data_IF_065894575200
#
_entry.id   IF_065894575200
#
_cell.length_a   1.000
_cell.length_b   1.000
_cell.length_c   1.000
_cell.angle_alpha   90.00
_cell.angle_beta   90.00
_cell.angle_gamma   90.00
#
_symmetry.space_group_name_H-M   'P 1'
#
loop_
_entity.id
_entity.type
_entity.pdbx_description
1 polymer ?
#
# COMPACT_ATOMS: atom_id res chain seq x y z
N UNK A 1 5.99 9.39 0.44
CA UNK A 1 5.25 9.81 1.07
C UNK A 1 3.75 9.53 0.62
N UNK A 2 3.23 9.55 -0.54
CA UNK A 2 1.97 9.51 -1.38
C UNK A 2 1.33 7.72 -1.56
N UNK A 3 2.30 7.01 -1.52
CA UNK A 3 2.81 5.43 -1.99
C UNK A 3 2.37 5.35 -0.57
N UNK A 4 2.45 5.63 0.61
CA UNK A 4 2.29 4.58 1.89
C UNK A 4 0.82 5.69 2.50
N UNK A 5 0.45 6.51 1.82
CA UNK A 5 -1.14 6.94 1.91
C UNK A 5 -2.08 6.29 1.20
N UNK A 6 -1.63 5.93 -0.37
CA UNK A 6 -2.41 5.02 -0.58
C UNK A 6 -2.28 3.33 -0.77
N UNK A 7 -1.26 3.16 0.26
CA UNK A 7 -1.32 1.84 0.95
C UNK A 7 -2.01 1.75 1.76
N UNK A 8 -2.19 3.06 3.03
CA UNK A 8 -3.08 2.97 4.33
C UNK A 8 -4.53 2.69 3.59
N UNK A 9 -4.83 3.54 2.68
CA UNK A 9 -6.40 3.86 2.38
C UNK A 9 -6.74 2.39 1.76
N UNK A 10 -5.98 1.37 0.62
CA UNK A 10 -6.27 0.14 0.50
C UNK A 10 -6.64 -0.61 1.18
N UNK A 11 -5.58 -0.89 2.26
CA UNK A 11 -5.69 -1.46 3.60
C UNK A 11 -7.16 -1.32 4.20
N UNK A 12 -7.18 -0.32 4.46
CA UNK A 12 -8.61 0.58 5.30
C UNK A 12 -9.87 0.42 4.46
N UNK A 13 -9.98 0.56 3.27
CA UNK A 13 -11.25 0.95 1.87
C UNK A 13 -11.68 -1.14 1.57
N UNK A 14 -10.18 -1.67 1.49
CA UNK A 14 -10.66 -2.92 0.39
C UNK A 14 -10.31 -4.57 1.07
N UNK A 15 -9.81 -3.91 2.37
CA UNK A 15 -8.91 -5.00 3.13
C UNK A 15 -7.52 -5.53 2.44
N UNK A 16 -7.34 -5.24 1.56
CA UNK A 16 -6.15 -5.76 0.67
C UNK A 16 -4.72 -5.03 1.01
N UNK A 17 -3.80 -5.79 1.69
CA UNK A 17 -2.38 -5.17 1.94
C UNK A 17 -1.80 -5.13 0.79
N UNK A 18 -1.32 -4.11 0.02
CA UNK A 18 0.16 -4.05 -1.12
C UNK A 18 0.44 -4.32 -0.97
N UNK A 19 2.02 -5.02 -1.91
CA UNK A 19 2.89 -4.63 -1.44
C UNK A 19 3.52 -3.29 -1.99
N UNK A 20 4.76 -2.99 -1.55
CA UNK A 20 5.23 -0.93 -1.66
C UNK A 20 5.66 -0.81 -3.05
N UNK A 21 5.42 -1.44 -4.15
CA UNK A 21 5.75 -1.13 -5.33
C UNK A 21 4.46 -0.46 -6.00
N UNK A 22 3.47 -1.58 -5.85
CA UNK A 22 1.68 -1.15 -6.64
C UNK A 22 1.32 -0.33 -5.86
N UNK A 23 2.04 0.18 -4.80
CA UNK A 23 0.82 1.24 -3.81
C UNK A 23 1.59 2.73 -4.31
N UNK A 24 2.63 2.68 -5.14
CA UNK A 24 3.06 3.81 -5.98
C UNK A 24 1.96 4.36 -7.24
N UNK A 25 1.65 3.60 -7.71
CA UNK A 25 0.91 2.90 -9.05
C UNK A 25 -0.59 3.62 -8.39
N UNK A 26 -0.68 2.93 -7.19
CA UNK A 26 -2.55 3.66 -6.84
C UNK A 26 -2.22 4.69 -6.16
N UNK A 27 -1.15 5.56 -5.57
CA UNK A 27 -0.90 6.90 -5.39
C UNK A 27 -1.39 7.93 -6.52
N UNK A 28 -0.50 6.93 -7.70
CA UNK A 28 -1.03 7.79 -8.91
C UNK A 28 -2.31 7.82 -9.52
N UNK A 29 -2.88 7.08 -9.75
CA UNK A 29 -4.64 6.38 -9.84
C UNK A 29 -5.03 7.36 -8.96
N UNK A 30 -5.16 7.44 -7.51
CA UNK A 30 -6.09 8.65 -7.01
C UNK A 30 -5.96 9.56 -7.10
N UNK A 31 -4.77 10.58 -8.21
CA UNK A 31 -4.60 11.43 -8.60
C UNK A 31 -5.50 11.73 -9.85
N UNK A 32 -5.33 10.93 -10.86
CA UNK A 32 -5.68 10.84 -11.97
C UNK A 32 -7.37 10.21 -12.32
N UNK A 33 -7.74 9.63 -10.93
CA UNK A 33 -9.19 9.20 -11.46
C UNK A 33 -10.18 10.37 -10.92
N UNK A 34 -10.04 11.44 -9.94
CA UNK A 34 -10.89 12.38 -9.61
C UNK A 34 -11.31 13.14 -11.38
N UNK A 35 -10.62 13.03 -12.15
CA UNK A 35 -10.56 13.83 -13.22
C UNK A 35 -10.95 13.40 -14.34
N UNK A 36 -11.26 11.89 -14.47
CA UNK A 36 -11.91 10.99 -15.06
C UNK A 36 -13.30 11.23 -15.13
N UNK A 37 -14.06 11.21 -16.64
CA UNK A 37 -15.35 10.28 -16.21
C UNK A 37 -15.96 9.49 -15.37
N UNK A 38 -17.11 9.09 -14.48
CA UNK A 38 -17.32 8.42 -13.68
C UNK A 38 -17.60 6.89 -14.48
N UNK A 39 -17.79 7.09 -15.93
CA UNK A 39 -17.60 5.69 -16.51
C UNK A 39 -16.48 5.44 -17.28
N UNK A 40 -15.42 5.54 -17.03
CA UNK A 40 -13.60 5.58 -17.81
C UNK A 40 -13.54 4.12 -16.27
N UNK A 41 -12.88 3.34 -17.02
CA UNK A 41 -12.42 2.01 -16.37
C UNK A 41 -10.94 2.07 -16.80
N UNK A 42 -10.46 2.24 -15.11
CA UNK A 42 -9.03 2.19 -14.76
C UNK A 42 -8.39 0.42 -14.91
N UNK A 43 -7.46 -0.13 -15.25
CA UNK A 43 -7.07 -1.12 -14.70
C UNK A 43 -5.77 -0.57 -14.14
N UNK A 44 -5.45 -1.44 -13.29
CA UNK A 44 -4.11 -0.98 -12.67
C UNK A 44 -3.38 -2.76 -12.00
N UNK A 45 -2.74 -2.88 -12.13
CA UNK A 45 -1.69 -4.12 -11.94
C UNK A 45 -1.62 -4.14 -10.01
N UNK A 46 -1.91 -4.74 -9.04
CA UNK A 46 -1.36 -5.32 -8.21
C UNK A 46 -0.38 -6.31 -8.21
N UNK A 47 0.44 -6.22 -8.36
CA UNK A 47 2.00 -6.95 -8.51
C UNK A 47 2.62 -8.05 -7.66
N UNK A 48 2.06 -7.25 -6.13
CA UNK A 48 2.15 -7.94 -5.32
C UNK A 48 1.65 -7.78 -3.86
N UNK A 49 1.78 -8.82 -2.79
CA UNK A 49 1.41 -8.79 -1.29
C UNK A 49 2.19 -7.88 -0.49
N UNK A 50 1.66 -7.32 0.86
CA UNK A 50 2.73 -6.11 1.14
C UNK A 50 3.14 -7.28 2.75
N UNK A 51 2.90 -8.79 2.36
CA UNK A 51 3.33 -9.18 3.97
C UNK A 51 4.25 -8.94 4.61
N UNK A 52 5.41 -9.30 3.25
CA UNK A 52 7.03 -9.09 3.94
C UNK A 52 7.16 -7.33 4.03
N UNK A 53 6.45 -6.17 3.56
CA UNK A 53 6.63 -4.65 3.67
C UNK A 53 6.20 -4.48 4.76
N UNK A 54 5.08 -5.12 5.78
CA UNK A 54 4.71 -4.77 6.69
C UNK A 54 5.46 -3.86 8.17
N UNK A 55 6.75 -4.41 8.18
CA UNK A 55 7.43 -3.87 9.11
C UNK A 55 8.51 -2.76 8.21
N UNK A 56 8.60 -2.73 7.24
CA UNK A 56 9.03 -1.19 6.59
C UNK A 56 7.77 -0.28 6.55
N UNK A 57 6.57 -0.57 6.02
CA UNK A 57 5.43 0.26 6.17
C UNK A 57 5.13 0.78 7.91
N UNK A 58 4.90 -0.27 8.50
CA UNK A 58 4.86 -0.23 10.23
C UNK A 58 6.16 1.15 10.34
N UNK A 59 7.40 0.79 10.04
CA UNK A 59 8.08 1.94 10.92
C UNK A 59 7.88 3.47 10.26
N UNK A 60 8.24 3.44 8.88
CA UNK A 60 7.88 4.64 7.87
C UNK A 60 6.49 5.41 8.10
N UNK A 61 5.85 4.78 9.13
CA UNK A 61 4.40 5.00 9.55
C UNK A 61 4.67 5.80 11.49
N UNK A 62 5.57 5.14 11.79
CA UNK A 62 5.72 5.49 12.87
C UNK A 62 5.08 4.42 14.20
N UNK A 63 4.79 3.69 13.36
CA UNK A 63 3.63 2.55 14.45
C UNK A 63 4.75 1.93 15.30
N UNK A 64 4.48 1.60 16.67
CA UNK A 64 4.90 1.34 17.39
C UNK A 64 5.06 -0.55 17.16
N UNK A 65 6.19 -1.20 17.49
CA UNK A 65 6.25 -2.51 16.27
C UNK A 65 6.90 -3.10 17.87
N UNK A 66 7.32 -2.71 19.05
CA UNK A 66 8.14 -3.20 19.75
C UNK A 66 7.57 -4.59 20.78
N UNK A 67 6.40 -4.34 20.78
CA UNK A 67 5.94 -6.09 21.33
C UNK A 67 5.91 -6.95 20.19
N UNK A 68 5.67 -6.72 18.84
CA UNK A 68 5.74 -7.88 17.82
C UNK A 68 7.09 -8.91 17.82
N UNK A 69 6.86 -10.23 17.36
CA UNK A 69 7.89 -10.89 17.21
C UNK A 69 8.26 -10.43 15.74
N UNK A 70 9.41 -10.05 15.50
CA UNK A 70 10.23 -9.50 14.43
C UNK A 70 10.27 -11.27 13.32
N UNK A 71 9.82 -10.58 12.07
CA UNK A 71 9.99 -12.15 11.03
C UNK A 71 11.71 -12.43 11.39
N UNK A 72 12.01 -13.59 11.43
CA UNK A 72 13.37 -13.77 11.40
C UNK A 72 14.02 -13.27 10.31
N UNK A 73 15.19 -12.93 10.09
CA UNK A 73 15.42 -11.98 9.19
C UNK A 73 16.41 -13.08 8.06
N UNK A 74 15.70 -13.28 6.47
CA UNK A 74 15.63 -14.48 5.76
C UNK A 74 17.15 -14.25 5.05
N UNK A 75 18.10 -15.32 5.59
CA UNK A 75 19.23 -15.37 5.16
C UNK A 75 19.58 -15.66 3.88
#
# INVERSE_FOLDING_TARGET
>A
KEALAAFQLCCETEGIIPALEPAHALAHVMKIAPRLPASHLICMNLCGRGDKDIFTAARALGVDMSGMPQPAASQ
#
